data_IF_343170105928
#
_entry.id   IF_343170105928
#
_cell.length_a   1.000
_cell.length_b   1.000
_cell.length_c   1.000
_cell.angle_alpha   90.00
_cell.angle_beta   90.00
_cell.angle_gamma   90.00
#
_symmetry.space_group_name_H-M   'P 1'
#
loop_
_entity.id
_entity.type
_entity.pdbx_description
1 polymer ?
#
# COMPACT_ATOMS: atom_id res chain seq x y z
N UNK A 1 -20.48 31.87 -37.02
CA UNK A 1 -19.90 31.76 -35.53
C UNK A 1 -18.48 30.15 -35.78
N UNK A 2 -17.68 31.10 -35.24
CA UNK A 2 -16.54 30.25 -35.87
C UNK A 2 -16.39 29.53 -34.17
N UNK A 3 -15.99 27.84 -34.10
CA UNK A 3 -15.66 27.09 -33.14
C UNK A 3 -14.54 26.60 -33.33
N UNK A 4 -14.28 27.62 -31.74
CA UNK A 4 -13.29 27.11 -31.24
C UNK A 4 -12.29 26.08 -31.17
N UNK A 5 -11.37 26.03 -31.76
CA UNK A 5 -10.99 24.64 -31.82
C UNK A 5 -9.88 23.80 -30.25
N UNK A 6 -10.45 24.77 -29.07
CA UNK A 6 -9.68 24.47 -28.04
C UNK A 6 -10.33 23.15 -27.19
N UNK A 7 -11.01 22.28 -27.20
CA UNK A 7 -12.11 21.52 -26.93
C UNK A 7 -11.52 20.25 -26.59
N UNK A 8 -10.21 19.97 -27.79
CA UNK A 8 -10.40 18.45 -28.03
C UNK A 8 -9.37 18.07 -26.96
N UNK A 9 -9.19 18.75 -25.82
CA UNK A 9 -7.67 18.12 -24.81
C UNK A 9 -8.40 17.68 -23.75
N UNK A 10 -9.51 17.68 -23.81
CA UNK A 10 -9.88 17.01 -22.34
C UNK A 10 -10.34 15.54 -21.89
N UNK A 11 -9.77 14.60 -23.16
CA UNK A 11 -9.55 13.16 -22.79
C UNK A 11 -8.83 12.71 -21.85
N UNK A 12 -9.36 12.79 -20.43
CA UNK A 12 -8.76 11.70 -19.43
C UNK A 12 -7.91 12.17 -18.43
N UNK A 13 -6.92 13.22 -18.11
CA UNK A 13 -6.39 13.76 -17.24
C UNK A 13 -7.23 13.24 -16.19
N UNK A 14 -6.68 11.93 -15.68
CA UNK A 14 -7.06 11.15 -14.23
C UNK A 14 -6.63 12.36 -13.65
N UNK A 15 -7.22 12.56 -12.43
CA UNK A 15 -7.05 13.68 -11.28
C UNK A 15 -6.43 12.00 -10.61
N UNK A 16 -5.01 12.06 -10.48
CA UNK A 16 -4.08 11.72 -9.09
C UNK A 16 -4.48 11.82 -8.04
N UNK A 17 -5.34 12.03 -6.95
CA UNK A 17 -6.00 12.43 -6.03
C UNK A 17 -4.70 11.99 -4.76
N UNK A 18 -4.80 13.84 -3.74
CA UNK A 18 -3.63 12.63 -2.69
C UNK A 18 -4.31 11.41 -1.87
N UNK A 19 -3.22 10.61 -1.51
CA UNK A 19 -3.94 9.52 -0.72
C UNK A 19 -4.83 9.74 0.47
N UNK A 20 -5.88 8.68 0.45
CA UNK A 20 -6.99 9.23 1.48
C UNK A 20 -6.35 9.09 2.90
N UNK A 21 -5.68 8.57 3.40
CA UNK A 21 -4.54 8.71 4.62
C UNK A 21 -4.18 9.95 5.15
N UNK A 22 -3.86 10.96 4.13
CA UNK A 22 -2.88 12.08 4.08
C UNK A 22 -4.46 13.21 4.89
N UNK A 23 -5.15 13.58 4.27
CA UNK A 23 -6.68 13.91 5.33
C UNK A 23 -6.79 13.84 6.79
N UNK A 24 -6.55 12.12 6.93
CA UNK A 24 -6.87 11.47 8.38
C UNK A 24 -5.73 12.06 9.07
N UNK A 25 -4.72 11.75 8.14
CA UNK A 25 -3.49 12.27 8.96
C UNK A 25 -3.47 13.58 9.27
N UNK A 26 -3.29 14.46 8.75
CA UNK A 26 -3.87 15.69 9.12
C UNK A 26 -4.55 16.46 10.05
N UNK A 27 -6.02 15.51 10.15
CA UNK A 27 -6.65 15.54 11.52
C UNK A 27 -6.26 15.06 12.65
N UNK A 28 -5.38 13.64 12.46
CA UNK A 28 -4.62 13.12 13.73
C UNK A 28 -3.82 13.73 14.05
N UNK A 29 -3.29 14.74 13.64
CA UNK A 29 -1.70 16.12 13.93
C UNK A 29 -1.99 16.70 14.73
N UNK A 30 -3.61 17.79 14.84
CA UNK A 30 -4.16 18.33 15.28
C UNK A 30 -4.92 17.87 16.65
N UNK A 31 -5.34 16.74 16.73
CA UNK A 31 -6.00 16.34 17.91
C UNK A 31 -5.79 15.13 18.52
N UNK A 32 -4.74 13.96 18.23
CA UNK A 32 -3.83 13.35 19.17
C UNK A 32 -2.45 12.98 19.11
N UNK A 33 -1.73 12.46 20.54
CA UNK A 33 -0.66 12.40 20.09
C UNK A 33 0.23 11.25 19.94
N UNK A 34 -0.79 10.07 19.74
CA UNK A 34 -0.38 8.72 18.95
C UNK A 34 -1.04 8.62 17.49
N UNK A 35 -0.06 8.20 16.77
CA UNK A 35 -1.00 8.29 15.30
C UNK A 35 -0.66 6.46 15.53
N UNK A 36 -1.27 5.36 14.66
CA UNK A 36 -1.14 4.20 14.63
C UNK A 36 -1.44 3.86 13.05
N UNK A 37 -0.52 4.03 12.11
CA UNK A 37 -1.11 3.41 10.88
C UNK A 37 -1.13 1.58 10.60
N UNK A 38 -1.90 1.64 10.01
CA UNK A 38 -2.28 -0.26 9.52
C UNK A 38 -2.38 -0.13 8.37
N UNK A 39 -2.18 -1.55 7.76
CA UNK A 39 -2.55 -2.13 6.02
C UNK A 39 -1.63 -1.85 5.49
N UNK A 40 -1.93 -1.02 4.22
CA UNK A 40 -0.75 -1.24 3.13
C UNK A 40 0.90 -0.11 3.11
N UNK A 41 1.05 0.13 4.13
CA UNK A 41 2.50 1.26 4.79
C UNK A 41 3.51 0.18 4.36
N UNK A 42 4.02 -0.44 3.18
CA UNK A 42 5.34 -0.69 2.92
C UNK A 42 5.20 -1.02 1.15
N UNK A 43 4.17 0.00 1.04
CA UNK A 43 4.02 0.63 -0.12
C UNK A 43 4.19 1.98 -1.21
N UNK A 44 4.29 2.25 -2.46
CA UNK A 44 4.24 3.88 -2.64
C UNK A 44 2.62 4.51 -3.04
N UNK A 45 2.72 5.55 -3.04
CA UNK A 45 2.04 6.09 -3.10
C UNK A 45 2.07 7.73 -3.68
N UNK A 46 1.16 8.07 -4.42
CA UNK A 46 1.29 9.34 -5.61
C UNK A 46 1.53 10.50 -4.54
N UNK A 47 2.73 11.82 -5.04
CA UNK A 47 2.32 12.62 -4.65
C UNK A 47 2.63 13.89 -5.75
N UNK A 48 1.86 14.61 -5.67
CA UNK A 48 1.88 15.57 -6.43
C UNK A 48 2.56 16.94 -6.37
N UNK A 49 3.52 17.08 -7.86
CA UNK A 49 4.27 18.16 -7.66
C UNK A 49 3.96 18.88 -8.49
N UNK A 50 4.64 20.36 -8.82
CA UNK A 50 4.91 21.08 -10.34
C UNK A 50 5.11 20.75 -11.37
N UNK A 51 5.74 19.23 -11.17
CA UNK A 51 5.85 18.62 -12.59
C UNK A 51 5.09 17.50 -13.15
N UNK A 52 3.96 17.44 -11.82
CA UNK A 52 3.43 15.79 -12.33
C UNK A 52 3.49 15.13 -11.01
N UNK A 53 2.79 13.78 -11.22
CA UNK A 53 2.51 13.23 -9.92
C UNK A 53 3.98 12.21 -10.41
N UNK A 54 4.22 11.46 -8.67
CA UNK A 54 5.53 11.02 -8.68
C UNK A 54 4.87 10.00 -7.25
N UNK A 55 5.63 8.68 -7.26
CA UNK A 55 4.92 7.71 -6.48
C UNK A 55 6.43 7.58 -5.77
N UNK A 56 6.44 7.53 -4.23
CA UNK A 56 7.18 7.85 -3.16
C UNK A 56 6.69 6.57 -2.54
N UNK A 57 7.60 5.92 -1.54
CA UNK A 57 7.85 4.91 -0.58
C UNK A 57 6.65 5.76 0.47
N UNK A 58 5.93 5.12 1.21
CA UNK A 58 5.30 5.75 3.16
C UNK A 58 5.85 7.03 3.05
N UNK A 59 7.09 6.42 4.27
CA UNK A 59 8.36 6.79 4.82
C UNK A 59 8.49 8.40 4.42
N UNK A 60 8.84 8.44 2.97
CA UNK A 60 8.83 9.83 2.11
C UNK A 60 7.67 10.76 1.94
N UNK A 61 6.64 9.72 1.80
CA UNK A 61 5.33 10.92 1.60
C UNK A 61 4.70 11.65 3.32
N UNK A 62 5.02 10.48 4.02
CA UNK A 62 4.55 10.99 5.63
C UNK A 62 5.57 12.05 5.45
N UNK A 63 6.88 12.37 5.73
CA UNK A 63 8.24 13.03 5.92
C UNK A 63 7.16 14.62 4.95
N UNK A 64 6.90 14.11 4.03
CA UNK A 64 6.65 15.68 3.18
C UNK A 64 5.20 16.02 4.37
N UNK A 65 3.99 15.08 4.11
CA UNK A 65 2.68 15.47 4.98
C UNK A 65 2.72 16.04 6.62
N UNK A 66 4.28 15.62 6.80
CA UNK A 66 4.84 16.34 8.49
C UNK A 66 5.10 17.44 7.88
N UNK A 67 5.85 17.57 6.82
CA UNK A 67 6.77 19.03 7.04
C UNK A 67 5.98 20.17 6.64
N UNK A 68 4.52 19.86 5.45
CA UNK A 68 3.72 20.73 5.35
C UNK A 68 3.15 21.02 6.52
N UNK A 69 3.25 20.76 7.95
CA UNK A 69 2.61 20.88 9.11
C UNK A 69 3.14 21.69 10.48
N UNK A 70 4.84 21.75 9.65
CA UNK A 70 5.54 22.54 10.66
C UNK A 70 6.87 21.24 11.20
N UNK A 71 6.63 20.54 10.76
CA UNK A 71 7.46 19.23 11.72
C UNK A 71 8.47 19.10 10.45
N UNK A 72 10.29 19.32 10.81
CA UNK A 72 10.90 19.27 10.18
C UNK A 72 11.45 17.67 9.58
N UNK A 73 12.02 17.27 11.59
CA UNK A 73 12.29 15.96 11.68
C UNK A 73 11.47 15.11 12.15
N UNK A 74 12.39 13.85 11.36
CA UNK A 74 11.75 12.20 11.54
C UNK A 74 12.85 11.45 12.01
N UNK A 75 12.75 11.42 13.53
CA UNK A 75 12.77 9.85 14.13
C UNK A 75 12.66 8.87 14.08
N UNK A 76 13.15 7.74 13.45
CA UNK A 76 12.95 6.86 13.56
C UNK A 76 13.37 5.69 13.88
N UNK A 77 12.06 4.77 15.28
CA UNK A 77 12.68 3.58 15.52
C UNK A 77 12.87 2.42 14.72
N UNK A 78 13.73 1.28 14.83
CA UNK A 78 13.80 0.02 13.80
C UNK A 78 14.57 -0.72 15.34
N UNK A 79 13.67 -1.92 15.50
CA UNK A 79 14.16 -2.53 16.13
C UNK A 79 15.46 -3.46 16.47
N UNK A 80 16.16 -3.38 14.94
CA UNK A 80 17.40 -4.33 14.95
C UNK A 80 18.48 -2.76 14.76
N UNK A 81 18.33 -1.70 14.30
CA UNK A 81 19.05 -0.39 13.65
C UNK A 81 18.73 0.01 14.62
N UNK A 82 18.12 0.37 15.87
CA UNK A 82 17.48 1.85 16.81
C UNK A 82 16.83 2.72 16.40
N UNK A 83 17.84 4.02 17.05
CA UNK A 83 16.95 5.57 16.72
C UNK A 83 17.92 5.83 15.44
N UNK A 84 17.32 6.27 14.08
CA UNK A 84 17.59 6.78 13.16
C UNK A 84 17.44 8.03 13.03
N UNK A 85 17.83 9.52 11.90
CA UNK A 85 17.02 9.99 11.36
C UNK A 85 16.90 10.18 9.79
N UNK A 86 15.43 10.56 9.50
CA UNK A 86 14.82 10.47 8.17
C UNK A 86 14.53 11.76 7.92
N UNK A 87 15.63 12.21 6.74
CA UNK A 87 16.93 11.47 5.81
C UNK A 87 17.76 11.56 6.88
N UNK A 88 19.11 10.54 6.43
CA UNK A 88 20.04 10.22 7.54
C UNK A 88 20.87 11.58 7.45
N UNK A 89 20.70 12.73 6.81
CA UNK A 89 21.44 13.72 6.90
C UNK A 89 21.15 14.75 7.07
N UNK A 90 20.45 14.90 8.27
CA UNK A 90 20.05 15.95 8.74
C UNK A 90 21.21 16.50 10.27
N UNK A 91 22.11 16.77 10.09
CA UNK A 91 23.52 17.24 10.74
C UNK A 91 22.94 18.18 12.35
N UNK A 92 21.96 19.07 11.98
CA UNK A 92 21.58 20.28 13.13
C UNK A 92 20.30 19.38 14.07
N UNK A 93 19.51 18.49 13.57
CA UNK A 93 18.47 17.68 14.37
C UNK A 93 19.25 16.50 15.38
N UNK A 94 20.35 15.60 14.40
CA UNK A 94 21.19 14.71 15.31
C UNK A 94 22.18 15.43 16.44
N UNK A 95 22.83 17.09 16.06
CA UNK A 95 23.76 17.63 17.27
C UNK A 95 22.41 18.13 18.49
N UNK A 96 21.48 18.29 17.91
CA UNK A 96 20.44 18.97 18.77
C UNK A 96 19.79 17.51 19.96
N UNK A 97 19.58 16.68 19.54
CA UNK A 97 19.03 15.29 19.85
C UNK A 97 20.87 15.06 20.87
N UNK A 98 21.69 14.71 20.01
CA UNK A 98 23.32 14.56 20.94
C UNK A 98 23.61 15.49 22.29
N UNK A 99 22.86 16.01 22.28
CA UNK A 99 22.96 17.53 23.30
C UNK A 99 22.17 17.29 24.38
N UNK A 100 21.15 16.45 23.77
CA UNK A 100 20.04 16.21 25.05
C UNK A 100 20.50 14.86 25.32
N UNK A 101 21.23 13.74 25.23
CA UNK A 101 21.73 12.63 25.70
C UNK A 101 20.93 11.68 24.78
N UNK A 102 20.23 11.85 23.06
CA UNK A 102 19.71 10.90 22.45
C UNK A 102 20.20 10.11 21.60
N UNK A 103 21.23 9.38 21.64
CA UNK A 103 22.01 8.79 20.96
C UNK A 103 21.48 8.00 19.82
N UNK A 104 21.78 8.40 18.58
CA UNK A 104 21.24 7.49 17.47
C UNK A 104 22.26 6.05 17.07
N UNK A 105 21.39 5.25 16.63
CA UNK A 105 22.00 3.91 16.60
C UNK A 105 21.56 2.55 17.31
N UNK A 106 22.22 1.72 17.44
CA UNK A 106 22.06 0.15 17.84
C UNK A 106 21.74 0.09 19.44
N UNK A 107 22.68 1.46 20.05
CA UNK A 107 22.31 1.07 21.74
C UNK A 107 20.92 1.61 22.07
N UNK A 108 19.83 2.08 21.01
CA UNK A 108 18.44 2.14 21.62
C UNK A 108 17.50 1.35 20.92
N UNK A 109 17.70 0.56 20.36
CA UNK A 109 17.34 -0.76 19.49
C UNK A 109 16.13 -1.89 20.40
N UNK A 110 16.42 -1.72 21.23
CA UNK A 110 15.56 -2.61 22.49
C UNK A 110 14.52 -1.52 23.30
N UNK A 111 13.06 -2.30 23.74
CA UNK A 111 12.47 -1.72 24.33
C UNK A 111 12.43 -0.88 25.73
N UNK A 112 13.69 -1.29 26.31
CA UNK A 112 14.22 -0.60 27.26
C UNK A 112 15.24 0.78 26.94
N UNK A 113 15.91 0.95 26.04
CA UNK A 113 16.52 2.04 25.22
C UNK A 113 15.46 2.74 24.73
N UNK A 114 14.34 2.75 23.93
CA UNK A 114 13.49 3.11 23.50
C UNK A 114 12.53 3.82 24.70
N UNK A 115 12.14 3.13 25.39
CA UNK A 115 11.75 3.73 26.75
C UNK A 115 12.45 5.05 27.72
N UNK A 116 13.95 4.72 27.11
CA UNK A 116 14.55 5.94 27.78
C UNK A 116 14.78 7.05 27.46
N UNK A 117 14.86 7.28 25.56
CA UNK A 117 14.14 7.86 24.89
C UNK A 117 13.29 8.78 24.57
N UNK A 118 11.92 7.95 24.60
CA UNK A 118 10.63 8.54 23.89
C UNK A 118 10.33 10.06 24.86
N UNK A 119 10.44 9.98 26.29
CA UNK A 119 9.69 10.93 27.02
C UNK A 119 10.89 12.35 26.51
N UNK A 120 12.02 11.95 26.32
CA UNK A 120 12.77 13.42 25.64
C UNK A 120 12.52 13.52 24.32
N UNK A 121 12.07 12.92 23.44
CA UNK A 121 11.88 12.96 22.42
C UNK A 121 10.29 13.99 21.84
N UNK A 122 9.45 12.93 22.57
CA UNK A 122 7.92 13.42 22.53
C UNK A 122 8.16 15.07 23.44
N UNK A 123 8.57 15.17 24.50
CA UNK A 123 9.09 16.21 25.32
C UNK A 123 9.85 18.01 24.29
N UNK A 124 10.51 17.76 23.19
CA UNK A 124 11.26 18.58 22.54
C UNK A 124 10.74 19.68 22.34
N UNK A 125 11.14 20.69 22.96
CA UNK A 125 10.16 22.14 22.57
C UNK A 125 10.39 22.78 21.19
N UNK A 126 12.50 22.97 21.21
CA UNK A 126 13.03 23.08 20.26
C UNK A 126 13.09 23.15 18.63
N UNK A 127 13.01 21.87 18.55
CA UNK A 127 13.28 21.36 17.46
C UNK A 127 11.47 20.21 17.15
N UNK A 128 10.81 20.59 16.47
CA UNK A 128 9.07 19.83 15.86
C UNK A 128 9.85 18.79 15.04
N UNK A 129 9.54 17.26 15.89
CA UNK A 129 10.11 16.44 15.42
C UNK A 129 8.62 15.52 15.18
N UNK A 130 9.03 14.20 14.84
CA UNK A 130 7.96 12.74 15.04
C UNK A 130 8.81 11.52 15.06
N UNK A 131 8.70 11.05 15.51
CA UNK A 131 9.25 9.82 15.90
C UNK A 131 8.19 8.77 15.46
N UNK A 132 8.78 8.11 14.64
CA UNK A 132 8.10 6.62 13.69
C UNK A 132 8.62 5.41 14.37
N UNK A 133 7.87 4.78 15.52
CA UNK A 133 8.35 3.14 15.43
C UNK A 133 7.79 2.33 14.58
N UNK A 134 8.84 2.34 13.72
CA UNK A 134 8.71 0.67 12.40
C UNK A 134 8.74 -0.30 12.92
N UNK A 135 7.84 -1.34 12.22
CA UNK A 135 8.09 -2.75 12.81
C UNK A 135 7.46 -2.60 13.90
N UNK A 136 6.55 -1.74 14.51
CA UNK A 136 5.87 -1.58 15.51
C UNK A 136 5.26 -2.70 16.35
N UNK A 137 4.74 -3.58 15.25
CA UNK A 137 3.98 -5.53 15.59
C UNK A 137 4.63 -6.15 16.36
N UNK A 138 6.40 -5.87 15.98
CA UNK A 138 7.40 -6.70 16.60
C UNK A 138 7.83 -6.14 17.74
N UNK A 139 7.63 -4.68 17.99
CA UNK A 139 8.40 -4.17 19.46
C UNK A 139 7.22 -4.97 20.71
N UNK A 140 5.66 -4.81 20.10
CA UNK A 140 5.07 -4.74 21.07
C UNK A 140 4.83 -6.47 21.37
N UNK A 141 4.98 -7.18 20.35
CA UNK A 141 4.70 -8.80 20.41
C UNK A 141 6.12 -9.60 21.44
N UNK A 142 7.03 -8.90 22.19
CA UNK A 142 8.13 -8.89 22.39
C UNK A 142 7.87 -9.66 24.27
N UNK A 143 8.19 -9.78 25.17
CA UNK A 143 8.17 -10.28 26.30
C UNK A 143 6.98 -9.31 26.87
N UNK A 144 6.36 -9.44 27.20
CA UNK A 144 5.20 -9.30 28.11
C UNK A 144 5.04 -7.83 28.88
N UNK A 145 6.24 -8.11 30.02
CA UNK A 145 6.57 -7.32 30.62
C UNK A 145 7.41 -5.96 30.10
N UNK A 146 8.03 -6.63 29.22
CA UNK A 146 9.18 -4.98 28.61
C UNK A 146 8.01 -4.09 27.95
N UNK A 147 7.16 -4.57 27.27
CA UNK A 147 6.19 -4.12 26.34
C UNK A 147 5.17 -3.16 27.05
N UNK A 148 4.45 -3.51 28.37
CA UNK A 148 3.83 -3.15 29.01
C UNK A 148 4.15 -1.87 29.46
N UNK A 149 5.50 -2.11 30.21
CA UNK A 149 6.62 -1.04 30.65
C UNK A 149 6.76 0.47 29.96
N UNK A 150 7.12 -0.40 28.14
CA UNK A 150 7.00 0.46 27.60
C UNK A 150 5.94 1.46 26.83
N UNK A 151 4.67 0.56 26.94
CA UNK A 151 3.41 1.57 26.96
C UNK A 151 2.76 2.29 28.02
N UNK A 152 2.90 1.54 29.35
CA UNK A 152 2.84 2.94 30.14
C UNK A 152 3.66 4.05 30.20
N UNK A 153 5.01 3.92 29.61
CA UNK A 153 6.27 5.17 29.58
C UNK A 153 5.64 5.77 28.52
N UNK A 154 4.94 5.66 27.22
CA UNK A 154 4.57 6.17 26.11
C UNK A 154 3.24 6.70 27.20
N UNK A 155 2.53 6.07 27.12
CA UNK A 155 0.95 6.70 27.69
C UNK A 155 1.40 8.04 28.80
N UNK A 156 2.28 7.68 29.70
CA UNK A 156 2.42 8.97 30.95
C UNK A 156 3.37 10.00 30.31
N UNK A 157 4.31 9.75 28.50
CA UNK A 157 4.86 11.06 28.01
C UNK A 157 4.15 11.67 27.18
N UNK A 158 3.07 10.77 26.58
CA UNK A 158 1.99 11.59 25.94
C UNK A 158 0.78 12.49 26.49
N UNK A 159 0.30 11.86 27.30
CA UNK A 159 -0.65 12.18 29.02
C UNK A 159 0.46 13.48 29.72
N UNK A 160 1.30 13.73 29.71
CA UNK A 160 2.19 15.03 30.34
C UNK A 160 2.02 16.36 30.03
N UNK A 161 2.65 17.04 30.37
CA UNK A 161 2.25 18.38 29.91
C UNK A 161 3.23 18.75 28.73
N UNK A 162 2.28 19.39 27.59
CA UNK A 162 2.86 19.54 26.80
C UNK A 162 4.26 20.40 26.27
N UNK A 163 5.09 20.25 25.64
CA UNK A 163 6.30 21.06 25.79
C UNK A 163 5.97 22.86 24.68
N UNK A 164 6.38 23.66 25.29
CA UNK A 164 6.10 24.92 25.41
C UNK A 164 6.75 25.12 23.89
N UNK A 165 6.14 25.82 22.32
CA UNK A 165 6.31 25.81 21.31
C UNK A 165 6.88 27.54 21.51
N UNK A 166 8.63 27.28 20.80
CA UNK A 166 9.26 28.84 20.42
C UNK A 166 8.23 29.26 19.47
N UNK A 167 7.90 30.96 19.13
CA UNK A 167 7.12 31.67 18.02
C UNK A 167 7.50 31.16 16.68
N UNK A 168 8.98 30.26 16.74
CA UNK A 168 9.31 30.10 15.22
C UNK A 168 8.79 28.82 14.93
N UNK A 169 7.87 27.82 16.06
CA UNK A 169 7.08 26.63 15.54
C UNK A 169 5.84 27.25 16.19
N UNK A 170 5.37 28.06 15.82
CA UNK A 170 3.63 28.47 16.16
C UNK A 170 2.80 27.63 15.57
N UNK A 171 3.11 27.04 14.05
CA UNK A 171 2.41 26.36 13.30
C UNK A 171 2.86 24.68 13.43
N UNK A 172 3.86 24.45 14.42
CA UNK A 172 3.65 22.82 14.09
C UNK A 172 2.83 22.37 15.99
N UNK A 173 2.71 21.05 15.62
CA UNK A 173 1.64 20.33 16.76
C UNK A 173 2.13 20.83 18.06
N UNK A 174 1.33 21.21 18.93
CA UNK A 174 1.93 21.47 20.29
C UNK A 174 2.73 20.48 20.96
N UNK A 175 2.46 19.09 20.47
CA UNK A 175 3.05 17.88 21.01
C UNK A 175 4.07 17.06 19.39
N UNK A 176 5.25 16.67 19.68
CA UNK A 176 5.67 15.84 18.60
C UNK A 176 4.82 14.56 18.68
N UNK A 177 4.45 13.93 17.36
CA UNK A 177 3.36 12.72 17.35
C UNK A 177 4.28 11.98 17.82
N UNK A 178 3.86 10.14 18.18
CA UNK A 178 4.24 9.06 17.68
C UNK A 178 3.83 8.46 16.94
N UNK A 179 4.46 8.06 15.81
CA UNK A 179 3.87 7.15 15.17
C UNK A 179 3.69 5.51 14.67
N UNK A 180 2.92 5.10 14.75
CA UNK A 180 3.17 3.69 14.86
C UNK A 180 3.05 3.18 13.49
N UNK A 181 4.01 2.12 13.09
CA UNK A 181 3.97 1.13 11.25
C UNK A 181 3.29 -0.37 12.52
N UNK A 182 1.75 -0.74 12.71
CA UNK A 182 1.21 -1.89 12.50
C UNK A 182 1.13 -2.59 12.16
N UNK A 183 1.03 -4.48 11.92
CA UNK A 183 0.62 -4.95 10.78
C UNK A 183 -1.02 -5.09 10.54
N UNK A 184 -1.85 -5.02 12.16
CA UNK A 184 -3.06 -5.20 12.39
C UNK A 184 -3.41 -4.12 13.28
N UNK A 185 -4.76 -3.74 13.54
CA UNK A 185 -5.11 -3.08 14.76
C UNK A 185 -5.11 -3.26 15.70
N UNK A 186 -5.16 -5.06 16.14
CA UNK A 186 -5.02 -6.01 17.24
C UNK A 186 -3.45 -5.89 17.93
N UNK A 187 -2.65 -5.34 16.90
CA UNK A 187 -1.66 -5.79 17.78
C UNK A 187 -1.06 -4.96 18.97
N UNK A 188 -1.50 -3.75 19.00
CA UNK A 188 -1.86 -3.00 20.40
C UNK A 188 -2.66 -3.62 21.36
N UNK A 189 -2.15 -3.89 22.67
CA UNK A 189 -3.08 -4.65 23.60
C UNK A 189 -4.39 -3.86 23.72
N UNK A 190 -5.45 -4.58 24.09
CA UNK A 190 -6.51 -3.66 24.51
C UNK A 190 -6.81 -2.75 25.22
N UNK A 191 -5.98 -2.89 26.71
CA UNK A 191 -5.91 -1.95 27.69
C UNK A 191 -5.38 -0.49 27.26
N UNK A 192 -4.46 -0.81 26.32
CA UNK A 192 -3.93 0.17 25.85
C UNK A 192 -4.44 1.10 24.75
N UNK A 193 -5.14 0.63 23.56
CA UNK A 193 -5.79 0.94 22.65
C UNK A 193 -7.48 1.20 22.50
N UNK A 194 -7.84 0.61 23.32
CA UNK A 194 -9.15 0.78 23.50
C UNK A 194 -9.79 1.90 24.77
N UNK A 195 -10.61 2.61 24.18
CA UNK A 195 -10.85 4.18 24.30
C UNK A 195 -9.47 5.21 24.90
N UNK A 196 -8.52 4.72 24.26
CA UNK A 196 -7.35 5.68 24.25
C UNK A 196 -7.92 6.95 23.42
N UNK A 197 -8.41 8.11 23.91
CA UNK A 197 -8.38 9.42 23.15
C UNK A 197 -7.36 10.11 22.81
N UNK A 198 -5.96 9.49 22.84
CA UNK A 198 -4.24 9.93 22.92
C UNK A 198 -3.68 9.26 21.08
N UNK A 199 -4.93 8.14 21.35
CA UNK A 199 -4.16 7.72 19.98
C UNK A 199 -5.42 7.40 18.97
N UNK A 200 -5.04 7.87 17.81
CA UNK A 200 -5.53 7.88 16.52
C UNK A 200 -5.41 6.82 15.36
N UNK A 201 -6.39 6.00 14.82
CA UNK A 201 -6.06 4.97 14.17
C UNK A 201 -6.32 4.86 12.87
N UNK A 202 -5.40 4.77 11.73
CA UNK A 202 -5.36 5.53 10.21
C UNK A 202 -5.09 3.90 9.92
N UNK A 203 -6.54 3.47 8.85
CA UNK A 203 -5.99 2.32 7.78
C UNK A 203 -5.40 3.25 6.16
N UNK A 204 -4.51 2.52 6.25
CA UNK A 204 -4.16 2.72 4.93
C UNK A 204 -4.47 1.38 3.73
N UNK A 205 -4.94 1.43 3.02
CA UNK A 205 -6.36 0.99 1.89
C UNK A 205 -4.86 0.18 1.06
N UNK A 206 -5.16 -0.47 0.21
CA UNK A 206 -4.50 -1.28 -1.33
C UNK A 206 -4.91 0.17 -1.83
N UNK A 207 -3.87 0.03 -3.18
CA UNK A 207 -4.30 1.37 -3.98
C UNK A 207 -5.96 0.90 -5.54
N UNK A 208 -6.24 2.04 -5.16
CA UNK A 208 -7.45 1.80 -5.92
C UNK A 208 -7.26 1.91 -7.38
N UNK A 209 -8.37 1.82 -8.45
CA UNK A 209 -8.03 1.65 -9.99
C UNK A 209 -7.40 3.32 -10.57
N UNK A 210 -7.59 4.33 -10.15
CA UNK A 210 -6.88 5.94 -10.24
C UNK A 210 -5.75 5.40 -9.99
N UNK A 211 -5.31 4.77 -8.51
CA UNK A 211 -3.87 4.87 -8.37
C UNK A 211 -2.99 3.86 -9.26
N UNK A 212 -3.72 2.93 -9.33
CA UNK A 212 -2.77 1.90 -10.27
C UNK A 212 -3.34 2.38 -11.56
N UNK A 213 -3.33 2.66 -12.38
CA UNK A 213 -3.42 3.62 -13.41
C UNK A 213 -2.53 4.49 -13.69
N UNK A 214 -2.23 5.69 -12.80
CA UNK A 214 -1.53 6.37 -12.87
C UNK A 214 0.02 5.79 -12.72
N UNK A 215 -0.42 5.07 -11.89
CA UNK A 215 1.08 4.24 -11.69
C UNK A 215 1.61 3.24 -13.08
N UNK A 216 0.54 2.57 -13.71
CA UNK A 216 1.09 2.11 -14.54
C UNK A 216 1.29 3.12 -15.91
N UNK A 217 0.82 3.78 -15.57
CA UNK A 217 1.14 5.26 -17.06
C UNK A 217 2.77 5.66 -16.40
N UNK A 218 3.32 5.69 -15.16
CA UNK A 218 4.91 5.89 -14.85
C UNK A 218 5.72 4.76 -15.06
N UNK A 219 5.12 3.15 -15.60
CA UNK A 219 5.34 2.27 -15.19
C UNK A 219 5.75 2.37 -17.09
N UNK A 220 4.85 3.02 -18.22
CA UNK A 220 5.31 2.48 -19.60
C UNK A 220 6.41 2.70 -20.34
N UNK A 221 7.44 3.68 -19.61
CA UNK A 221 8.80 3.57 -20.02
C UNK A 221 9.60 2.47 -19.46
N UNK A 222 9.12 1.43 -19.16
CA UNK A 222 9.34 0.18 -18.91
C UNK A 222 9.65 -0.16 -19.60
N UNK A 223 8.61 -0.79 -20.79
CA UNK A 223 8.24 -1.66 -21.68
C UNK A 223 8.86 -1.15 -23.49
N UNK A 224 9.37 -1.68 -23.75
CA UNK A 224 10.21 -2.02 -25.28
C UNK A 224 9.10 -1.34 -26.33
N UNK A 225 7.88 -2.11 -26.43
CA UNK A 225 6.84 -2.46 -27.06
C UNK A 225 6.00 -0.86 -27.13
N UNK A 226 5.86 -0.30 -26.40
CA UNK A 226 5.13 1.14 -26.24
C UNK A 226 5.30 1.98 -27.42
N UNK A 227 6.88 1.95 -27.42
CA UNK A 227 7.16 2.93 -28.65
C UNK A 227 6.24 2.49 -30.07
N UNK A 228 6.12 1.58 -30.42
CA UNK A 228 5.40 0.81 -31.40
C UNK A 228 3.72 1.03 -31.41
N UNK A 229 2.78 1.42 -30.34
CA UNK A 229 1.51 1.84 -29.58
C UNK A 229 1.30 2.93 -29.97
N UNK A 230 0.30 3.44 -30.70
CA UNK A 230 -0.45 4.97 -30.88
C UNK A 230 -1.22 5.11 -29.36
N UNK A 231 -1.63 6.59 -29.35
CA UNK A 231 -2.29 7.13 -27.98
C UNK A 231 -3.33 6.24 -27.31
N UNK A 232 -4.11 5.99 -28.39
CA UNK A 232 -5.41 5.07 -27.82
C UNK A 232 -4.92 3.43 -27.44
N UNK A 233 -4.21 3.01 -27.87
CA UNK A 233 -3.53 1.58 -28.04
C UNK A 233 -3.33 1.61 -26.56
N UNK A 234 -1.96 2.41 -26.13
CA UNK A 234 -1.51 3.08 -24.86
C UNK A 234 -2.31 2.76 -24.27
N UNK A 235 -3.31 3.85 -23.99
CA UNK A 235 -4.36 4.12 -23.14
C UNK A 235 -5.51 2.76 -22.84
N UNK A 236 -5.62 1.80 -23.75
CA UNK A 236 -6.03 0.88 -23.58
C UNK A 236 -5.36 -0.15 -22.71
N UNK A 237 -3.71 -0.44 -22.67
CA UNK A 237 -2.95 -1.45 -22.45
C UNK A 237 -2.98 -0.46 -20.93
N UNK A 238 -2.62 0.43 -20.41
CA UNK A 238 -2.56 1.03 -19.27
C UNK A 238 -3.95 0.25 -18.46
N UNK A 239 -5.26 0.63 -18.89
CA UNK A 239 -6.48 0.58 -18.46
C UNK A 239 -6.23 -1.27 -18.10
N UNK A 240 -5.85 -1.90 -19.13
CA UNK A 240 -5.88 -3.18 -18.91
C UNK A 240 -5.43 -3.73 -17.67
N UNK A 241 -3.82 -3.04 -17.45
CA UNK A 241 -2.46 -3.41 -16.66
C UNK A 241 -3.15 -2.68 -15.42
N UNK A 242 -3.96 -1.73 -15.41
CA UNK A 242 -4.82 -1.40 -13.87
C UNK A 242 -5.84 -2.38 -13.47
N UNK A 243 -6.60 -2.68 -14.77
CA UNK A 243 -7.54 -3.92 -14.25
C UNK A 243 -7.11 -5.35 -13.18
N UNK A 244 -5.91 -5.57 -14.27
CA UNK A 244 -5.50 -7.03 -14.00
C UNK A 244 -4.63 -6.62 -12.82
N UNK A 245 -4.21 -5.53 -12.50
CA UNK A 245 -3.54 -4.83 -11.09
C UNK A 245 -4.56 -5.42 -9.62
N UNK A 246 -5.80 -5.80 -10.07
CA UNK A 246 -6.86 -5.42 -8.76
C UNK A 246 -6.07 -6.26 -7.87
N UNK A 247 -6.35 -5.65 -6.72
CA UNK A 247 -5.19 -6.39 -5.17
C UNK A 247 -3.89 -6.07 -5.14
N UNK A 248 -3.59 -5.89 -5.67
CA UNK A 248 -1.57 -5.63 -5.81
C UNK A 248 -1.67 -4.20 -5.20
N UNK A 249 -0.22 -4.49 -5.05
CA UNK A 249 0.53 -3.37 -4.44
C UNK A 249 1.28 -2.36 -5.72
N UNK A 250 0.89 -1.13 -5.35
CA UNK A 250 2.07 -0.57 -6.50
C UNK A 250 3.57 -0.94 -6.61
N UNK A 251 4.27 -1.64 -5.79
CA UNK A 251 5.45 -2.06 -5.55
C UNK A 251 5.48 -3.36 -6.35
N UNK A 252 4.29 -4.44 -5.91
CA UNK A 252 4.11 -5.82 -7.05
C UNK A 252 3.81 -5.39 -8.18
N UNK A 253 3.27 -4.11 -8.87
CA UNK A 253 2.70 -3.76 -10.19
C UNK A 253 4.46 -3.56 -10.73
N UNK A 254 5.14 -2.41 -10.60
CA UNK A 254 6.47 -2.19 -10.79
C UNK A 254 7.54 -4.05 -10.48
N UNK A 255 7.34 -4.71 -10.06
CA UNK A 255 7.61 -5.98 -9.86
C UNK A 255 7.19 -6.96 -11.28
N UNK A 256 6.29 -6.52 -11.32
CA UNK A 256 5.28 -7.67 -12.25
C UNK A 256 5.69 -7.00 -13.65
N UNK A 257 5.98 -5.35 -13.41
CA UNK A 257 6.31 -5.08 -15.03
C UNK A 257 8.06 -5.42 -15.50
N UNK A 258 8.49 -5.50 -14.52
CA UNK A 258 10.04 -5.55 -14.94
C UNK A 258 10.17 -7.52 -14.87
N UNK A 259 9.51 -8.11 -14.92
CA UNK A 259 9.42 -9.48 -15.14
C UNK A 259 8.33 -9.47 -16.60
N UNK A 260 7.49 -8.97 -16.66
CA UNK A 260 6.96 -8.84 -18.38
C UNK A 260 8.06 -8.73 -19.32
N UNK A 261 8.50 -7.26 -19.30
CA UNK A 261 9.79 -7.01 -20.01
C UNK A 261 10.90 -8.26 -20.18
N UNK A 262 11.42 -8.90 -19.37
CA UNK A 262 12.01 -9.78 -18.82
C UNK A 262 11.45 -11.04 -19.35
N UNK A 263 10.44 -11.51 -19.48
CA UNK A 263 10.14 -12.34 -19.85
C UNK A 263 9.62 -12.07 -21.81
N UNK A 264 9.76 -10.70 -22.15
CA UNK A 264 9.72 -10.92 -23.41
C UNK A 264 8.00 -10.52 -23.70
N UNK A 265 7.03 -10.21 -22.66
CA UNK A 265 5.16 -10.05 -22.93
C UNK A 265 5.24 -8.85 -23.52
N UNK A 266 6.04 -7.78 -23.20
CA UNK A 266 5.81 -6.24 -23.06
C UNK A 266 5.05 -5.49 -22.49
N UNK A 267 4.22 -4.62 -22.33
CA UNK A 267 2.99 -4.30 -22.04
C UNK A 267 1.45 -4.85 -22.72
N UNK A 268 1.60 -5.84 -23.54
CA UNK A 268 0.77 -6.14 -24.79
C UNK A 268 0.46 -7.47 -24.27
N UNK A 269 1.22 -7.88 -23.18
CA UNK A 269 1.03 -9.36 -22.83
C UNK A 269 1.05 -9.00 -21.29
N UNK A 270 0.90 -7.92 -20.21
CA UNK A 270 0.73 -7.84 -18.95
C UNK A 270 -0.01 -8.62 -18.30
N UNK A 271 -1.14 -8.61 -18.90
CA UNK A 271 -2.11 -9.88 -17.95
C UNK A 271 -1.59 -10.94 -18.03
N UNK A 272 -1.13 -12.05 -18.99
CA UNK A 272 -0.11 -12.66 -18.84
C UNK A 272 1.01 -12.80 -17.72
N UNK A 273 1.85 -12.12 -17.78
CA UNK A 273 2.79 -11.76 -17.07
C UNK A 273 2.10 -11.90 -15.64
N UNK A 274 0.93 -11.08 -14.78
CA UNK A 274 0.45 -11.06 -14.07
C UNK A 274 0.05 -11.91 -13.31
N UNK A 275 -0.74 -13.00 -13.89
CA UNK A 275 -1.21 -14.20 -14.16
C UNK A 275 0.08 -15.28 -13.72
N UNK A 276 1.10 -15.07 -14.44
CA UNK A 276 1.87 -16.42 -14.40
C UNK A 276 2.78 -15.74 -12.91
N UNK A 277 2.97 -14.60 -12.75
CA UNK A 277 3.56 -14.07 -11.28
C UNK A 277 2.89 -15.06 -9.89
N UNK A 278 1.60 -14.29 -10.10
CA UNK A 278 0.28 -15.02 -8.95
C UNK A 278 0.63 -16.35 -8.92
N UNK A 279 0.35 -16.73 -10.09
CA UNK A 279 0.30 -18.62 -9.73
C UNK A 279 1.19 -19.02 -9.69
N UNK A 280 2.57 -18.42 -10.34
CA UNK A 280 4.31 -19.08 -10.46
C UNK A 280 4.20 -19.98 -11.87
N UNK A 281 2.82 -20.04 -12.34
CA UNK A 281 3.24 -21.14 -13.57
C UNK A 281 3.10 -20.42 -15.01
N UNK A 282 3.90 -20.74 -15.85
CA UNK A 282 3.98 -20.11 -17.30
C UNK A 282 3.00 -20.49 -17.87
N UNK A 283 2.30 -21.81 -17.74
CA UNK A 283 1.67 -22.45 -18.73
C UNK A 283 0.17 -22.73 -18.10
N UNK A 284 -0.67 -22.04 -19.15
CA UNK A 284 -2.48 -21.34 -18.68
C UNK A 284 -2.85 -22.84 -19.17
N UNK A 285 -3.07 -24.15 -17.99
CA UNK A 285 -4.37 -24.96 -18.71
C UNK A 285 -4.91 -24.81 -19.29
N UNK A 286 -5.54 -23.78 -18.76
CA UNK A 286 -7.08 -23.87 -19.58
C UNK A 286 -7.01 -23.47 -21.21
N UNK A 287 -5.63 -22.75 -21.43
CA UNK A 287 -5.31 -22.74 -23.41
C UNK A 287 -4.93 -23.76 -23.68
N UNK A 288 -4.79 -25.11 -23.22
CA UNK A 288 -4.01 -26.07 -23.77
C UNK A 288 -4.84 -26.55 -24.76
N UNK A 289 -4.08 -27.16 -25.98
CA UNK A 289 -5.09 -27.96 -26.80
C UNK A 289 -5.50 -29.13 -26.20
N UNK A 290 -4.74 -29.66 -24.87
CA UNK A 290 -5.46 -30.94 -24.18
C UNK A 290 -6.36 -30.77 -23.70
N UNK A 291 -6.66 -29.31 -23.24
CA UNK A 291 -7.87 -29.32 -22.18
C UNK A 291 -9.00 -29.01 -23.23
N UNK A 292 -8.83 -28.16 -24.12
CA UNK A 292 -10.08 -28.07 -25.25
C UNK A 292 -10.54 -29.70 -25.75
N UNK A 293 -9.66 -30.34 -25.76
CA UNK A 293 -10.27 -31.39 -26.46
C UNK A 293 -10.12 -32.50 -25.03
N UNK A 294 -10.21 -32.10 -24.42
CA UNK A 294 -11.17 -32.95 -22.87
C UNK A 294 -12.27 -32.48 -22.40
N UNK A 295 -12.14 -31.30 -22.62
CA UNK A 295 -13.53 -30.49 -22.31
C UNK A 295 -14.65 -30.93 -23.63
N UNK A 296 -14.29 -31.36 -24.74
CA UNK A 296 -15.22 -31.54 -25.74
C UNK A 296 -15.37 -32.65 -25.72
N UNK A 297 -14.55 -33.87 -25.08
CA UNK A 297 -15.19 -35.18 -24.68
C UNK A 297 -15.96 -35.12 -23.25
N UNK A 298 -16.07 -33.98 -22.83
CA UNK A 298 -16.31 -33.89 -21.47
C UNK A 298 -18.01 -34.34 -20.83
N UNK A 299 -18.90 -34.24 -21.90
CA UNK A 299 -19.89 -34.97 -21.71
C UNK A 299 -20.36 -36.25 -21.77
N UNK A 300 -19.46 -37.23 -22.95
CA UNK A 300 -19.58 -38.20 -23.00
C UNK A 300 -18.68 -39.52 -21.72
N UNK A 301 -17.76 -38.48 -21.23
CA UNK A 301 -16.77 -38.98 -20.14
C UNK A 301 -18.02 -38.77 -18.80
N UNK A 302 -18.83 -37.65 -18.76
CA UNK A 302 -19.93 -37.48 -17.72
C UNK A 302 -20.89 -38.01 -17.57
N UNK A 303 -21.36 -38.34 -18.79
CA UNK A 303 -23.01 -39.58 -18.61
C UNK A 303 -22.59 -41.29 -18.73
N UNK A 304 -21.02 -41.05 -19.24
CA UNK A 304 -20.66 -43.02 -18.72
C UNK A 304 -20.64 -43.42 -17.47
N UNK A 305 -20.15 -42.00 -16.52
CA UNK A 305 -20.53 -42.13 -14.87
C UNK A 305 -21.16 -41.84 -14.02
N UNK A 306 -22.09 -40.68 -14.44
CA UNK A 306 -23.62 -40.47 -14.35
C UNK A 306 -24.63 -40.28 -14.63
N UNK A 307 -25.50 -41.24 -14.44
CA UNK A 307 -26.85 -41.89 -14.77
C UNK A 307 -28.38 -41.10 -14.38
N UNK A 308 -28.59 -40.33 -15.52
CA UNK A 308 -30.25 -39.96 -14.59
C UNK A 308 -29.57 -38.36 -14.97
N UNK A 309 -28.91 -37.77 -15.17
CA UNK A 309 -28.27 -36.12 -14.50
C UNK A 309 -27.88 -35.31 -15.96
N UNK A 310 -29.06 -35.69 -16.94
CA UNK A 310 -28.42 -34.93 -18.47
C UNK A 310 -28.39 -33.43 -17.72
N UNK A 311 -29.53 -32.93 -17.66
CA UNK A 311 -29.55 -31.95 -17.32
C UNK A 311 -28.40 -30.62 -16.46
N UNK A 312 -28.03 -31.51 -15.30
CA UNK A 312 -26.53 -31.02 -14.47
C UNK A 312 -25.29 -30.84 -15.47
N UNK A 313 -25.00 -32.59 -16.28
CA UNK A 313 -24.04 -32.33 -17.28
C UNK A 313 -24.27 -31.13 -18.25
N UNK A 314 -25.47 -31.46 -18.80
CA UNK A 314 -25.52 -30.21 -20.08
C UNK A 314 -25.05 -28.59 -19.25
N UNK A 315 -25.49 -28.22 -18.27
CA UNK A 315 -25.18 -26.85 -17.31
C UNK A 315 -23.86 -27.28 -17.39
N UNK A 316 -23.37 -28.07 -16.40
CA UNK A 316 -21.96 -28.01 -16.16
C UNK A 316 -20.66 -27.85 -17.39
N UNK A 317 -21.04 -28.26 -18.62
CA UNK A 317 -20.05 -28.60 -19.92
C UNK A 317 -20.56 -27.17 -20.09
N UNK A 318 -21.43 -26.71 -20.24
CA UNK A 318 -21.35 -25.23 -21.43
C UNK A 318 -21.08 -23.87 -19.93
N UNK A 319 -20.66 -24.10 -18.95
CA UNK A 319 -19.77 -23.61 -17.78
C UNK A 319 -18.58 -23.93 -18.49
N UNK A 320 -17.90 -25.29 -18.29
CA UNK A 320 -16.73 -25.58 -19.15
C UNK A 320 -16.24 -24.71 -20.15
N UNK A 321 -17.21 -25.02 -21.29
CA UNK A 321 -16.92 -24.83 -22.77
C UNK A 321 -17.18 -23.49 -22.99
N UNK A 322 -17.37 -22.65 -21.80
CA UNK A 322 -17.17 -21.18 -22.04
C UNK A 322 -16.20 -20.56 -21.41
N UNK A 323 -15.78 -21.39 -20.29
CA UNK A 323 -14.20 -21.12 -19.57
C UNK A 323 -12.88 -21.37 -20.46
N UNK A 324 -13.23 -22.31 -21.19
CA UNK A 324 -11.81 -22.80 -22.53
C UNK A 324 -11.72 -21.83 -23.09
N UNK A 325 -12.92 -21.03 -23.67
CA UNK A 325 -13.11 -20.40 -25.02
C UNK A 325 -12.60 -18.75 -24.49
N UNK A 326 -12.82 -18.86 -23.29
CA UNK A 326 -12.27 -17.50 -22.92
C UNK A 326 -13.45 -16.64 -22.30
N UNK A 327 -14.78 -16.65 -22.84
CA UNK A 327 -15.97 -16.64 -22.94
C UNK A 327 -17.06 -16.49 -21.17
N UNK A 328 -15.93 -15.71 -20.20
CA UNK A 328 -16.34 -15.63 -18.82
C UNK A 328 -17.45 -14.11 -18.90
N UNK A 329 -18.25 -14.20 -19.19
CA UNK A 329 -19.86 -13.23 -18.75
C UNK A 329 -19.07 -11.85 -19.17
N UNK A 330 -19.68 -11.10 -20.04
CA UNK A 330 -19.46 -9.95 -21.28
C UNK A 330 -19.63 -8.73 -19.82
N UNK A 331 -20.26 -9.04 -18.47
CA UNK A 331 -20.86 -7.63 -17.39
C UNK A 331 -19.58 -7.65 -16.40
N UNK A 332 -18.49 -8.54 -16.10
CA UNK A 332 -17.23 -8.09 -15.11
C UNK A 332 -16.17 -7.73 -15.66
N UNK A 333 -15.69 -6.57 -14.93
CA UNK A 333 -14.76 -6.04 -15.43
C UNK A 333 -13.36 -6.47 -15.14
N UNK A 334 -13.35 -7.32 -14.04
CA UNK A 334 -12.37 -8.44 -14.04
C UNK A 334 -12.28 -9.92 -14.18
N UNK A 335 -11.39 -9.97 -15.42
CA UNK A 335 -11.65 -11.29 -15.73
C UNK A 335 -10.60 -12.36 -15.34
N UNK A 336 -9.73 -11.49 -14.15
CA UNK A 336 -8.54 -12.94 -13.94
C UNK A 336 -8.66 -13.08 -11.95
N UNK A 337 -9.71 -12.25 -11.33
CA UNK A 337 -9.78 -12.61 -9.74
C UNK A 337 -10.84 -13.19 -9.41
N UNK A 338 -11.68 -14.09 -10.38
CA UNK A 338 -12.93 -14.80 -9.92
C UNK A 338 -12.59 -16.33 -10.57
N UNK A 339 -13.01 -17.19 -9.56
CA UNK A 339 -13.83 -18.46 -10.22
C UNK A 339 -14.23 -18.16 -11.96
N UNK A 340 -13.91 -19.45 -12.55
CA UNK A 340 -14.50 -19.28 -14.44
C UNK A 340 -15.44 -19.82 -14.07
N UNK A 341 -16.12 -20.30 -13.25
CA UNK A 341 -17.89 -20.83 -12.73
C UNK A 341 -18.19 -20.97 -12.01
N UNK A 342 -19.11 -20.99 -10.95
CA UNK A 342 -19.11 -21.57 -9.56
C UNK A 342 -20.45 -22.43 -10.47
N UNK A 343 -20.36 -23.60 -9.27
CA UNK A 343 -20.50 -25.08 -9.63
C UNK A 343 -21.97 -25.36 -8.39
N UNK A 344 -22.94 -25.38 -8.29
CA UNK A 344 -23.64 -25.87 -6.87
C UNK A 344 -24.42 -26.90 -7.28
N UNK A 345 -24.28 -27.82 -7.14
CA UNK A 345 -25.28 -29.41 -6.73
C UNK A 345 -25.53 -29.58 -5.38
N UNK A 346 -27.16 -29.31 -5.46
CA UNK A 346 -27.91 -29.62 -4.23
C UNK A 346 -28.79 -30.72 -5.09
N UNK A 347 -28.60 -31.97 -3.71
CA UNK A 347 -29.24 -33.54 -4.15
C UNK A 347 -30.00 -33.90 -2.65
#
# INVERSE_FOLDING_TARGET
RSEDPQDAGAAGRLRVVAPSWHEALSCALSTAGQIAFTGNTRDLFPVLRSGGCRFLPFEDCLREALAARGIAGLVRHDPVDGLSLSPPHEPALGEALAARGIRLGQGGAGPQGLRAALPRLLGEPEAPLAVLLDYASRLVQGDPGARDALLVAIDKAVRGPAPRRTRAHADAPRRNPLIWMLDTPGDLPEWFAVGNETLSHISVPMPDLEERFGFAGELSGTFSDVLAMDARELAARLEEFALEADGMTLSGMRTVAAFAEAEGHGLAGIAEAIRTWRIGTRRNPWKSSLMRARVARGREMLAARVQGQDDAIDRTMAILERSVMGLSGAQIRSRHARPRGLLFFAG
#
